data_IF_246408354296
#
_entry.id   IF_246408354296
#
_cell.length_a   1.000
_cell.length_b   1.000
_cell.length_c   1.000
_cell.angle_alpha   90.00
_cell.angle_beta   90.00
_cell.angle_gamma   90.00
#
_symmetry.space_group_name_H-M   'P 1'
#
loop_
_entity.id
_entity.type
_entity.pdbx_description
1 polymer ?
#
# COMPACT_ATOMS: atom_id res chain seq x y z
N UNK A 1 -10.58 18.01 -11.07
CA UNK A 1 -9.93 16.60 -11.79
C UNK A 1 -10.70 15.80 -11.21
N UNK A 2 -11.07 14.64 -12.47
CA UNK A 2 -12.45 13.84 -12.03
C UNK A 2 -12.08 12.62 -10.96
N UNK A 3 -12.92 12.59 -9.90
CA UNK A 3 -11.97 11.37 -8.93
C UNK A 3 -12.51 10.34 -10.08
N UNK A 4 -11.59 9.23 -9.17
CA UNK A 4 -11.34 8.08 -9.38
C UNK A 4 -12.24 7.10 -8.88
N UNK A 5 -12.42 7.45 -7.71
CA UNK A 5 -13.94 6.82 -7.04
C UNK A 5 -15.16 6.97 -6.92
N UNK A 6 -15.48 6.07 -8.40
CA UNK A 6 -17.04 6.82 -8.89
C UNK A 6 -17.95 7.15 -7.55
N UNK A 7 -18.87 8.00 -7.80
CA UNK A 7 -19.95 7.82 -7.20
C UNK A 7 -21.10 6.77 -6.98
N UNK A 8 -20.64 5.32 -7.80
CA UNK A 8 -21.39 4.41 -7.27
C UNK A 8 -20.50 3.84 -6.26
N UNK A 9 -19.60 3.55 -6.19
CA UNK A 9 -19.05 3.29 -5.14
C UNK A 9 -18.90 3.75 -3.62
N UNK A 10 -18.84 5.24 -3.82
CA UNK A 10 -18.79 5.85 -2.77
C UNK A 10 -20.48 5.93 -2.13
N UNK A 11 -21.54 5.76 -3.39
CA UNK A 11 -23.14 5.48 -2.82
C UNK A 11 -23.24 4.08 -2.07
N UNK A 12 -22.57 2.83 -3.00
CA UNK A 12 -22.47 2.06 -2.27
C UNK A 12 -21.94 1.55 -1.12
N UNK A 13 -21.30 2.53 -0.46
CA UNK A 13 -20.43 2.01 0.89
C UNK A 13 -21.45 2.93 1.89
N UNK A 14 -22.15 3.99 1.50
CA UNK A 14 -22.98 4.09 2.40
C UNK A 14 -24.36 3.74 2.38
N UNK A 15 -24.81 3.59 1.49
CA UNK A 15 -25.85 2.66 1.59
C UNK A 15 -25.62 0.94 2.49
N UNK A 16 -24.59 0.73 2.21
CA UNK A 16 -24.32 -0.54 3.52
C UNK A 16 -24.35 -0.02 4.58
N UNK A 17 -23.47 1.01 4.97
CA UNK A 17 -23.50 1.57 6.20
C UNK A 17 -24.89 2.16 6.63
N UNK A 18 -25.37 2.57 6.09
CA UNK A 18 -26.95 3.15 6.63
C UNK A 18 -28.11 1.86 6.77
N UNK A 19 -27.66 0.87 5.81
CA UNK A 19 -28.35 -1.00 5.72
C UNK A 19 -28.04 -1.54 7.44
N UNK A 20 -26.84 -1.20 7.60
CA UNK A 20 -26.65 -2.31 8.59
C UNK A 20 -26.86 -1.42 9.64
N UNK A 21 -27.34 -0.22 10.04
CA UNK A 21 -27.20 0.75 11.05
C UNK A 21 -26.26 0.74 11.94
N UNK A 22 -25.04 1.05 10.69
CA UNK A 22 -23.98 1.55 11.29
C UNK A 22 -23.38 2.82 11.75
N UNK A 23 -22.86 3.05 13.05
CA UNK A 23 -23.41 4.63 13.32
C UNK A 23 -21.51 5.49 12.90
N UNK A 24 -21.63 5.85 12.17
CA UNK A 24 -20.13 6.34 11.23
C UNK A 24 -19.31 6.86 12.36
N UNK A 25 -19.44 7.55 13.20
CA UNK A 25 -18.77 8.36 14.21
C UNK A 25 -18.26 7.49 15.34
N UNK A 26 -18.83 6.10 15.12
CA UNK A 26 -18.64 5.26 16.14
C UNK A 26 -18.74 5.75 18.00
N UNK A 27 -17.33 5.30 19.11
CA UNK A 27 -17.68 5.92 20.20
C UNK A 27 -17.49 7.64 20.32
N UNK A 28 -17.22 7.93 19.82
CA UNK A 28 -17.12 9.65 19.59
C UNK A 28 -18.07 10.17 18.96
N UNK A 29 -18.31 11.55 19.76
CA UNK A 29 -19.08 12.70 19.17
C UNK A 29 -19.29 13.26 17.83
N UNK A 30 -19.98 13.43 16.94
CA UNK A 30 -19.91 13.47 15.22
C UNK A 30 -19.23 14.99 14.99
N UNK A 31 -19.02 16.05 16.24
CA UNK A 31 -17.98 16.71 16.11
C UNK A 31 -16.55 16.09 16.03
N UNK A 32 -16.45 15.77 17.02
CA UNK A 32 -15.03 15.14 17.51
C UNK A 32 -14.68 13.70 16.82
N UNK A 33 -15.15 13.46 15.81
CA UNK A 33 -14.94 12.58 14.62
C UNK A 33 -15.07 13.51 13.27
N UNK A 34 -15.06 14.37 13.55
CA UNK A 34 -15.29 15.46 12.20
C UNK A 34 -14.11 16.47 11.84
N UNK A 35 -13.63 17.15 13.32
CA UNK A 35 -12.60 17.70 13.56
C UNK A 35 -11.31 17.24 13.45
N UNK A 36 -11.77 15.90 13.38
CA UNK A 36 -10.09 14.75 12.91
C UNK A 36 -9.75 15.24 11.47
N UNK A 37 -10.97 15.40 10.68
CA UNK A 37 -10.91 15.17 9.33
C UNK A 37 -10.99 16.56 8.37
N UNK A 38 -11.48 17.80 9.39
CA UNK A 38 -11.65 18.88 8.56
C UNK A 38 -11.91 20.25 9.78
N UNK A 39 -11.41 21.24 9.53
CA UNK A 39 -11.19 22.22 10.05
C UNK A 39 -12.58 23.24 10.75
N UNK A 40 -13.35 22.48 11.66
CA UNK A 40 -14.43 22.62 11.75
C UNK A 40 -15.17 24.48 11.95
N UNK A 41 -13.78 24.73 12.64
CA UNK A 41 -14.06 25.97 13.44
C UNK A 41 -13.43 27.41 12.47
N UNK A 42 -13.19 26.72 10.98
CA UNK A 42 -13.05 27.94 9.77
C UNK A 42 -14.15 27.21 9.21
N UNK A 43 -14.68 26.65 8.90
CA UNK A 43 -15.62 25.90 7.88
C UNK A 43 -17.25 26.87 8.57
N UNK A 44 -17.76 27.43 7.02
CA UNK A 44 -19.04 28.04 7.56
C UNK A 44 -19.66 27.31 8.02
N UNK A 45 -21.31 27.70 9.13
CA UNK A 45 -21.91 27.32 9.60
C UNK A 45 -23.11 27.25 8.45
N UNK A 46 -24.04 26.14 8.37
CA UNK A 46 -25.51 26.52 7.33
C UNK A 46 -26.44 27.36 7.74
N UNK A 47 -26.11 27.18 9.18
CA UNK A 47 -27.01 28.09 10.39
C UNK A 47 -25.95 29.68 10.50
N UNK A 48 -27.26 30.47 10.19
CA UNK A 48 -26.97 32.01 10.30
C UNK A 48 -26.33 32.64 11.98
N UNK A 49 -26.97 31.50 12.60
CA UNK A 49 -27.46 31.50 13.85
C UNK A 49 -25.64 31.43 14.63
N UNK A 50 -24.87 30.38 13.81
CA UNK A 50 -23.96 29.79 14.41
C UNK A 50 -22.31 30.68 13.49
N UNK A 51 -21.25 30.35 14.36
CA UNK A 51 -20.21 31.13 13.93
C UNK A 51 -19.49 30.20 12.80
N UNK A 52 -19.76 29.31 13.05
CA UNK A 52 -18.27 27.76 11.97
C UNK A 52 -19.77 26.59 12.31
N UNK A 53 -18.77 25.75 11.62
CA UNK A 53 -19.60 24.18 11.34
C UNK A 53 -19.81 23.63 12.67
N UNK A 54 -18.48 23.82 13.62
CA UNK A 54 -18.51 23.15 14.75
C UNK A 54 -19.72 23.16 15.69
N UNK A 55 -20.01 24.89 16.06
CA UNK A 55 -20.87 25.32 16.62
C UNK A 55 -22.74 25.03 15.92
N UNK A 56 -22.82 24.82 14.78
CA UNK A 56 -24.15 24.24 14.13
C UNK A 56 -24.05 22.49 14.41
N UNK A 57 -22.98 22.02 13.92
CA UNK A 57 -23.27 20.44 14.08
C UNK A 57 -23.37 20.31 15.30
N UNK A 58 -22.83 20.66 16.36
CA UNK A 58 -22.85 20.61 18.31
C UNK A 58 -24.55 20.60 18.45
N UNK A 59 -24.73 21.90 17.41
CA UNK A 59 -26.49 22.83 18.55
C UNK A 59 -27.41 21.84 17.94
N UNK A 60 -27.28 21.20 16.62
CA UNK A 60 -28.14 19.83 15.97
C UNK A 60 -28.33 18.47 15.88
N UNK A 61 -26.63 18.08 16.52
CA UNK A 61 -26.39 17.07 16.91
C UNK A 61 -26.01 16.23 17.82
N UNK A 62 -26.16 17.16 19.11
CA UNK A 62 -25.54 17.03 20.62
C UNK A 62 -26.41 17.68 21.39
N UNK A 63 -27.08 19.10 20.79
CA UNK A 63 -27.95 19.66 21.88
C UNK A 63 -29.20 19.38 21.41
N UNK A 64 -29.63 19.50 20.07
CA UNK A 64 -30.56 18.85 19.34
C UNK A 64 -31.29 17.38 18.96
N UNK A 65 -30.30 16.48 19.05
CA UNK A 65 -30.51 14.94 18.55
C UNK A 65 -31.35 14.46 18.08
N UNK A 66 -32.66 15.12 17.55
CA UNK A 66 -33.47 14.81 16.37
C UNK A 66 -33.54 15.85 15.66
N UNK A 67 -33.00 16.89 15.45
CA UNK A 67 -33.05 18.23 14.48
C UNK A 67 -32.62 17.60 12.92
N UNK A 68 -31.57 16.68 12.94
CA UNK A 68 -31.29 16.23 11.35
C UNK A 68 -31.15 14.20 11.47
N UNK A 69 -31.16 14.00 10.20
CA UNK A 69 -31.01 12.33 10.53
C UNK A 69 -29.82 11.73 10.43
N UNK A 70 -29.34 10.57 10.95
CA UNK A 70 -28.46 9.83 11.56
C UNK A 70 -27.28 9.74 10.71
N UNK A 71 -27.70 10.09 8.91
CA UNK A 71 -26.57 10.01 8.46
C UNK A 71 -26.83 11.25 7.54
N UNK A 72 -27.28 12.25 7.76
CA UNK A 72 -26.94 13.57 7.13
C UNK A 72 -25.36 13.95 6.80
N UNK A 73 -24.62 13.71 7.53
CA UNK A 73 -22.91 13.85 6.44
C UNK A 73 -22.79 13.45 5.14
N UNK A 74 -23.76 12.49 5.16
CA UNK A 74 -22.87 11.66 3.20
C UNK A 74 -24.03 12.92 2.52
N UNK A 75 -25.10 13.78 2.58
CA UNK A 75 -25.46 14.50 1.91
C UNK A 75 -25.11 15.97 1.99
N UNK A 76 -24.13 16.21 3.32
CA UNK A 76 -24.17 17.73 3.60
C UNK A 76 -22.88 18.47 2.59
N UNK A 77 -23.60 19.18 1.78
CA UNK A 77 -22.06 20.28 1.01
C UNK A 77 -21.00 20.44 1.32
N UNK A 78 -20.76 20.69 2.60
CA UNK A 78 -19.69 21.35 3.32
C UNK A 78 -18.76 20.17 3.31
N UNK A 79 -19.19 19.00 3.42
CA UNK A 79 -17.84 18.10 3.68
C UNK A 79 -17.93 17.12 2.01
N UNK A 80 -19.34 17.11 1.63
CA UNK A 80 -19.20 16.88 -0.05
C UNK A 80 -18.87 15.58 -0.62
N UNK A 81 -18.61 14.45 0.62
CA UNK A 81 -18.66 13.27 0.45
C UNK A 81 -18.59 12.74 -1.11
N UNK A 82 -19.53 12.67 -1.39
CA UNK A 82 -20.07 12.18 -2.57
C UNK A 82 -19.23 12.63 -4.04
N UNK A 83 -18.77 13.84 -3.99
CA UNK A 83 -18.05 14.50 -4.95
C UNK A 83 -16.39 15.36 -4.56
N UNK A 84 -16.20 15.18 -3.03
CA UNK A 84 -14.96 15.33 -2.57
C UNK A 84 -13.58 15.02 -3.55
N UNK A 85 -12.62 15.16 -2.98
CA UNK A 85 -11.32 14.38 -3.55
C UNK A 85 -10.95 12.87 -3.14
N UNK A 86 -10.94 12.34 -3.76
CA UNK A 86 -10.62 10.87 -3.44
C UNK A 86 -9.74 10.25 -2.17
N UNK A 87 -8.73 11.41 -2.10
CA UNK A 87 -7.96 11.34 -0.77
C UNK A 87 -8.88 11.51 0.55
N UNK A 88 -9.69 12.61 0.04
CA UNK A 88 -10.70 12.99 1.80
C UNK A 88 -11.55 11.69 1.85
N UNK A 89 -12.06 11.27 0.87
CA UNK A 89 -12.83 10.31 1.12
C UNK A 89 -12.58 8.96 1.52
N UNK A 90 -11.22 8.47 1.53
CA UNK A 90 -10.63 7.39 1.77
C UNK A 90 -9.97 7.89 3.54
N UNK A 91 -9.63 8.99 3.38
CA UNK A 91 -9.23 9.27 5.44
C UNK A 91 -10.70 8.87 5.67
N UNK A 92 -11.78 9.70 5.61
CA UNK A 92 -13.03 9.25 6.14
C UNK A 92 -13.02 8.12 6.52
N UNK A 93 -13.28 6.64 5.27
CA UNK A 93 -13.18 5.61 5.50
C UNK A 93 -12.32 4.93 6.37
N UNK A 94 -11.41 5.80 6.23
CA UNK A 94 -10.11 5.38 7.39
C UNK A 94 -10.44 5.57 9.06
N UNK A 95 -10.72 6.94 9.13
CA UNK A 95 -11.19 7.71 10.38
C UNK A 95 -12.57 6.75 11.35
N UNK A 96 -12.98 6.10 10.57
CA UNK A 96 -14.88 5.47 10.46
C UNK A 96 -13.56 4.08 11.18
N UNK A 97 -12.97 3.29 10.79
CA UNK A 97 -11.98 2.19 11.40
C UNK A 97 -11.18 2.84 12.13
N UNK A 98 -10.38 3.61 12.73
CA UNK A 98 -10.00 4.16 13.27
C UNK A 98 -10.09 3.79 15.24
N UNK A 99 -8.61 3.26 15.84
CA UNK A 99 -8.86 2.69 17.35
C UNK A 99 -9.67 3.71 18.24
N UNK A 100 -9.29 4.68 18.04
CA UNK A 100 -10.02 5.66 18.93
C UNK A 100 -11.64 5.66 18.20
N UNK A 101 -12.02 5.84 17.44
CA UNK A 101 -13.72 5.58 16.83
C UNK A 101 -14.28 4.55 17.16
N UNK A 102 -13.30 3.45 16.64
CA UNK A 102 -14.01 1.72 17.30
C UNK A 102 -12.76 1.05 17.34
N UNK A 103 -13.24 0.44 18.54
CA UNK A 103 -12.72 -0.41 19.42
C UNK A 103 -12.53 -2.10 19.38
N UNK A 104 -13.75 -2.75 18.68
CA UNK A 104 -14.37 -3.92 18.69
C UNK A 104 -13.39 -4.04 16.83
N UNK A 105 -12.65 -5.16 16.94
CA UNK A 105 -11.76 -5.98 15.79
C UNK A 105 -12.76 -6.45 15.06
N UNK A 106 -14.16 -7.11 15.51
CA UNK A 106 -14.52 -7.69 14.21
C UNK A 106 -15.39 -6.86 14.10
N UNK A 107 -15.94 -5.93 14.32
CA UNK A 107 -16.75 -4.65 13.98
C UNK A 107 -15.55 -3.94 12.45
N UNK A 108 -14.36 -3.50 12.88
CA UNK A 108 -13.44 -3.02 12.39
C UNK A 108 -13.35 -4.20 11.21
N UNK A 109 -12.51 -5.29 11.39
CA UNK A 109 -12.65 -6.10 10.36
C UNK A 109 -13.78 -6.58 9.09
N UNK A 110 -14.77 -6.17 9.85
CA UNK A 110 -16.52 -6.22 8.78
C UNK A 110 -16.29 -5.20 7.54
N UNK A 111 -16.04 -3.81 8.50
CA UNK A 111 -16.16 -2.57 7.92
C UNK A 111 -14.97 -2.49 6.66
N UNK A 112 -13.65 -2.82 7.00
CA UNK A 112 -12.52 -3.16 6.28
C UNK A 112 -12.66 -3.43 4.56
N UNK A 113 -13.37 -4.97 4.89
CA UNK A 113 -14.06 -5.79 3.93
C UNK A 113 -15.18 -5.65 3.15
N UNK A 114 -16.18 -4.81 3.94
CA UNK A 114 -17.10 -3.61 2.44
C UNK A 114 -16.72 -2.62 2.18
N UNK A 115 -15.44 -1.95 2.64
CA UNK A 115 -14.62 -1.05 1.92
C UNK A 115 -14.10 -1.32 0.70
N UNK A 116 -13.34 -2.47 0.99
CA UNK A 116 -12.33 -3.24 -0.15
C UNK A 116 -13.21 -3.75 -1.30
N UNK A 117 -14.32 -4.51 -0.68
CA UNK A 117 -15.05 -4.81 -1.70
C UNK A 117 -15.41 -4.39 -2.66
N UNK A 118 -16.07 -2.49 -2.37
CA UNK A 118 -16.44 -1.69 -3.10
C UNK A 118 -15.03 -1.01 -3.80
N UNK A 119 -14.18 -0.81 -2.79
CA UNK A 119 -12.91 0.20 -3.55
C UNK A 119 -12.32 -0.79 -4.54
N UNK A 120 -12.13 -2.05 -4.53
CA UNK A 120 -11.51 -2.63 -5.82
C UNK A 120 -11.65 -2.68 -7.18
N UNK A 121 -13.52 -2.37 -7.04
CA UNK A 121 -13.69 -2.19 -8.52
C UNK A 121 -13.11 -0.74 -9.09
N UNK A 122 -12.95 0.42 -8.50
CA UNK A 122 -12.27 1.88 -8.75
C UNK A 122 -10.76 1.51 -8.42
N UNK A 123 -9.61 0.62 -8.23
CA UNK A 123 -8.72 0.15 -8.33
C UNK A 123 -8.03 1.18 -7.32
N UNK A 124 -8.88 0.95 -5.46
CA UNK A 124 -8.77 1.20 -4.46
C UNK A 124 -8.23 0.45 -3.61
N UNK A 125 -7.73 0.43 -2.28
CA UNK A 125 -7.54 -0.58 -1.24
C UNK A 125 -7.22 0.44 0.23
N UNK A 126 -8.00 -0.25 1.23
CA UNK A 126 -7.57 0.36 2.65
C UNK A 126 -7.06 -0.88 3.19
N UNK A 127 -5.44 -0.42 3.55
CA UNK A 127 -4.60 -1.41 4.56
C UNK A 127 -3.88 -0.89 5.27
N UNK A 128 -3.35 -1.41 6.44
CA UNK A 128 -2.92 -1.64 7.75
C UNK A 128 -1.74 -0.93 7.43
N UNK A 129 -1.44 0.31 7.81
CA UNK A 129 -0.01 0.93 7.73
C UNK A 129 0.72 0.92 8.82
N UNK A 130 -0.06 0.52 9.78
CA UNK A 130 1.03 0.52 11.36
C UNK A 130 0.18 0.28 12.21
N UNK A 131 0.99 0.16 14.09
CA UNK A 131 0.01 -0.10 14.69
C UNK A 131 0.05 1.18 15.83
N UNK A 132 -0.69 1.55 16.80
CA UNK A 132 -0.94 2.41 17.86
C UNK A 132 -1.28 1.44 19.16
N UNK A 133 -0.47 1.23 19.89
CA UNK A 133 -0.97 0.33 21.24
C UNK A 133 -1.48 -1.17 20.72
N UNK A 134 -0.57 -1.70 19.74
CA UNK A 134 -1.03 -3.14 19.60
C UNK A 134 -2.45 -2.77 18.23
N UNK A 135 -2.98 -1.59 18.03
CA UNK A 135 -4.21 -1.67 17.60
C UNK A 135 -3.60 -0.84 15.88
N UNK A 136 -4.63 -1.47 14.98
CA UNK A 136 -3.99 -1.15 13.53
C UNK A 136 -4.69 0.39 13.33
N UNK A 137 -3.88 0.83 12.59
CA UNK A 137 -4.02 2.47 12.05
C UNK A 137 -3.77 1.95 10.33
N UNK A 138 -5.37 2.37 9.74
CA UNK A 138 -5.27 2.12 8.55
C UNK A 138 -4.87 3.21 6.95
N UNK A 139 -4.96 2.61 6.20
CA UNK A 139 -5.11 4.22 4.73
C UNK A 139 -4.99 3.76 3.91
N UNK A 140 -5.78 4.83 3.06
CA UNK A 140 -6.16 4.34 1.37
C UNK A 140 -5.15 4.70 0.43
N UNK A 141 -4.83 3.62 0.09
CA UNK A 141 -4.23 3.69 -1.66
C UNK A 141 -4.85 3.05 -2.84
N UNK A 142 -3.83 3.55 -3.98
CA UNK A 142 -4.23 2.95 -5.12
C UNK A 142 -3.87 1.43 -5.37
N UNK A 143 -4.66 0.80 -5.81
CA UNK A 143 -4.82 -0.75 -6.03
C UNK A 143 -4.38 -0.91 -7.07
N UNK A 144 -2.69 -0.92 -7.52
CA UNK A 144 -1.84 -1.50 -8.05
C UNK A 144 -2.11 -2.73 -8.54
N UNK A 145 -2.75 -3.40 -10.12
CA UNK A 145 -2.71 -4.66 -10.31
C UNK A 145 -1.89 -5.65 -10.79
N UNK A 146 -0.44 -5.10 -9.91
CA UNK A 146 0.43 -6.14 -9.34
C UNK A 146 0.26 -6.74 -8.50
N UNK A 147 -0.11 -5.61 -7.46
CA UNK A 147 -0.51 -5.87 -5.81
C UNK A 147 -0.83 -7.44 -5.50
N UNK A 148 -1.97 -7.80 -6.23
CA UNK A 148 -3.15 -8.71 -6.06
C UNK A 148 -2.46 -9.96 -6.43
N UNK A 149 -1.57 -9.89 -7.39
CA UNK A 149 -1.15 -11.29 -7.69
C UNK A 149 0.01 -11.43 -6.74
N UNK A 150 0.72 -10.40 -6.13
CA UNK A 150 2.19 -10.40 -5.48
C UNK A 150 1.25 -10.78 -3.73
N UNK A 151 0.20 -10.42 -3.64
CA UNK A 151 -0.47 -10.47 -2.17
C UNK A 151 -1.13 -12.16 -2.67
N UNK A 152 -1.65 -12.45 -3.36
CA UNK A 152 -2.63 -14.05 -3.21
C UNK A 152 -1.16 -14.76 -3.56
N UNK A 153 0.16 -14.31 -3.97
CA UNK A 153 1.26 -15.12 -4.36
C UNK A 153 1.57 -14.84 -3.06
N UNK A 154 2.12 -13.85 -2.32
CA UNK A 154 2.09 -13.63 -0.95
C UNK A 154 2.09 -15.10 0.33
N UNK A 155 0.11 -15.18 -0.48
CA UNK A 155 -0.25 -16.28 0.54
C UNK A 155 0.21 -17.52 0.68
N UNK A 156 0.79 -17.79 -0.75
CA UNK A 156 1.34 -19.29 -1.25
C UNK A 156 2.48 -19.09 -0.65
N UNK A 157 3.25 -18.41 -0.64
CA UNK A 157 5.06 -18.42 -0.10
C UNK A 157 4.85 -18.67 1.26
N UNK A 158 3.92 -18.93 2.48
CA UNK A 158 3.81 -18.87 4.09
C UNK A 158 5.04 -20.11 4.34
N UNK A 159 5.83 -20.52 3.87
CA UNK A 159 6.92 -21.34 4.34
C UNK A 159 7.99 -21.49 3.67
N UNK A 160 8.52 -20.12 2.93
CA UNK A 160 9.84 -19.71 3.02
C UNK A 160 10.13 -18.31 2.74
N UNK A 161 10.78 -17.85 3.70
CA UNK A 161 10.84 -16.42 4.36
C UNK A 161 9.70 -15.96 4.95
N UNK A 162 9.85 -15.03 6.02
CA UNK A 162 8.78 -14.72 7.24
C UNK A 162 7.87 -14.02 5.55
N UNK A 163 6.87 -14.70 5.12
CA UNK A 163 5.93 -13.91 4.15
C UNK A 163 5.42 -12.34 4.29
N UNK A 164 5.45 -12.40 5.94
CA UNK A 164 4.88 -11.34 6.39
C UNK A 164 6.21 -10.04 6.04
N UNK A 165 7.42 -10.43 5.98
CA UNK A 165 8.62 -9.65 5.76
C UNK A 165 8.91 -8.81 4.24
N UNK A 166 8.39 -10.45 3.39
CA UNK A 166 8.63 -9.77 2.53
C UNK A 166 7.23 -8.97 1.83
N UNK A 167 6.18 -9.16 2.17
CA UNK A 167 5.01 -8.08 2.00
C UNK A 167 5.28 -7.11 2.75
N UNK A 168 5.95 -6.98 3.91
CA UNK A 168 6.29 -5.26 4.59
C UNK A 168 7.20 -4.52 3.70
N UNK A 169 7.85 -5.06 3.29
CA UNK A 169 9.15 -4.79 2.52
C UNK A 169 8.36 -3.83 1.23
N UNK A 170 7.69 -4.94 0.74
CA UNK A 170 7.02 -4.32 -0.87
C UNK A 170 6.12 -3.26 -0.33
N UNK A 171 5.05 -3.25 0.84
CA UNK A 171 4.48 -2.22 1.35
C UNK A 171 5.46 -1.10 1.52
N UNK A 172 6.52 -1.08 2.40
CA UNK A 172 7.14 -0.14 2.52
C UNK A 172 7.62 0.75 1.48
N UNK A 173 8.11 0.13 0.24
CA UNK A 173 8.94 0.47 -0.66
C UNK A 173 7.53 1.46 -1.37
N UNK A 174 6.28 0.64 -1.60
CA UNK A 174 5.42 1.80 -2.57
C UNK A 174 4.89 2.67 -1.64
N UNK A 175 4.62 2.48 -0.22
CA UNK A 175 4.49 3.82 0.42
C UNK A 175 5.20 5.21 0.27
N UNK A 176 6.47 4.67 -0.74
CA UNK A 176 7.96 5.63 -0.59
C UNK A 176 8.17 6.25 -1.72
N UNK A 177 7.51 5.97 -2.60
CA UNK A 177 7.84 6.00 -4.31
C UNK A 177 7.53 7.54 -3.95
N UNK A 178 6.71 8.39 -3.55
CA UNK A 178 6.01 9.54 -3.89
C UNK A 178 7.09 10.40 -2.98
N UNK A 179 6.75 10.28 -2.22
CA UNK A 179 7.63 11.30 -1.21
C UNK A 179 9.18 10.50 -0.44
N UNK A 180 9.70 9.67 -0.69
CA UNK A 180 11.11 9.39 -0.64
C UNK A 180 11.54 8.37 -1.39
N UNK A 181 11.81 8.92 -3.20
CA UNK A 181 11.98 7.51 -4.40
C UNK A 181 13.42 7.30 -3.76
N UNK A 182 14.51 7.80 -3.66
CA UNK A 182 15.86 6.83 -2.96
C UNK A 182 15.28 6.23 -1.70
N UNK A 183 14.62 6.04 -0.96
CA UNK A 183 14.31 5.39 0.09
C UNK A 183 13.37 4.05 -0.63
N UNK A 184 12.58 4.11 -1.08
CA UNK A 184 12.46 2.76 -1.98
C UNK A 184 13.26 2.23 -2.82
N UNK A 185 13.89 2.60 -3.58
CA UNK A 185 15.64 1.95 -4.27
C UNK A 185 16.07 1.00 -3.44
N UNK A 186 16.60 1.63 -2.46
CA UNK A 186 17.37 1.25 -0.76
C UNK A 186 16.28 0.12 -0.64
N UNK A 187 14.97 -0.11 -0.54
CA UNK A 187 14.17 -1.33 0.44
C UNK A 187 14.13 -2.16 -0.44
N UNK A 188 14.27 -1.68 -1.70
CA UNK A 188 14.32 -2.68 -3.16
C UNK A 188 15.89 -3.61 -3.53
N UNK A 189 16.10 -2.67 -3.12
CA UNK A 189 18.23 -4.20 -3.18
C UNK A 189 18.23 -4.95 -1.78
N UNK A 190 17.48 -4.28 -0.31
CA UNK A 190 17.77 -4.57 0.80
C UNK A 190 16.46 -6.00 0.25
N UNK A 191 15.56 -5.78 -0.14
CA UNK A 191 14.28 -6.77 -0.48
C UNK A 191 14.73 -8.20 -1.20
N UNK A 192 15.78 -7.85 -2.75
CA UNK A 192 16.13 -8.67 -3.29
C UNK A 192 17.46 -9.46 -2.59
N UNK A 193 18.51 -9.10 -1.76
CA UNK A 193 19.32 -8.95 -1.50
C UNK A 193 18.53 -10.03 0.17
N UNK A 194 18.05 -10.01 0.41
CA UNK A 194 17.17 -10.78 1.54
C UNK A 194 16.78 -12.09 1.01
N UNK A 195 16.05 -11.92 -0.05
CA UNK A 195 15.63 -12.73 -0.75
C UNK A 195 16.46 -14.13 -1.63
N UNK A 196 17.45 -13.44 -1.75
CA UNK A 196 18.84 -14.54 -2.28
C UNK A 196 19.82 -15.13 -1.00
N UNK A 197 19.41 -14.44 0.03
CA UNK A 197 20.83 -15.51 1.02
C UNK A 197 19.55 -16.51 1.97
N UNK A 198 18.18 -16.16 1.73
CA UNK A 198 17.51 -17.01 2.30
C UNK A 198 17.41 -18.18 1.66
N UNK A 199 17.22 -17.99 0.34
CA UNK A 199 17.16 -19.12 -1.00
C UNK A 199 18.97 -20.17 -0.61
N UNK A 200 19.92 -19.43 -0.41
CA UNK A 200 21.36 -19.83 0.35
C UNK A 200 21.17 -21.05 1.63
N UNK A 201 20.62 -19.72 2.57
CA UNK A 201 20.31 -20.57 4.00
C UNK A 201 19.53 -22.08 4.11
N UNK A 202 18.25 -21.61 3.01
CA UNK A 202 17.19 -22.90 3.21
C UNK A 202 17.89 -23.86 2.30
N UNK A 203 18.87 -23.90 1.01
CA UNK A 203 19.38 -24.74 0.32
C UNK A 203 20.53 -25.49 0.99
N UNK A 204 20.90 -25.06 2.53
CA UNK A 204 22.32 -25.30 3.13
C UNK A 204 23.46 -25.47 2.66
N UNK A 205 23.49 -23.53 1.66
CA UNK A 205 24.90 -23.37 0.45
C UNK A 205 25.43 -22.13 1.55
N UNK A 206 26.74 -22.26 1.20
CA UNK A 206 27.08 -20.80 1.62
C UNK A 206 27.30 -19.16 1.11
N UNK A 207 26.94 -18.33 1.51
CA UNK A 207 26.94 -17.34 0.82
C UNK A 207 28.04 -16.34 1.10
N UNK A 208 28.73 -15.90 0.34
CA UNK A 208 30.12 -14.96 0.67
C UNK A 208 29.61 -13.73 1.52
N UNK A 209 30.37 -13.18 2.08
CA UNK A 209 29.49 -12.08 2.59
C UNK A 209 30.45 -10.95 2.23
N UNK A 210 31.43 -10.82 0.99
CA UNK A 210 31.68 -9.69 0.11
C UNK A 210 31.25 -9.60 -1.30
N UNK A 211 29.64 -10.50 -1.39
CA UNK A 211 29.31 -10.19 -2.49
C UNK A 211 28.60 -8.99 -3.02
N UNK A 212 28.73 -8.20 -3.78
CA UNK A 212 27.15 -7.17 -4.31
C UNK A 212 26.48 -8.00 -4.52
N UNK A 213 24.91 -7.09 -4.94
CA UNK A 213 24.00 -7.55 -4.99
C UNK A 213 24.17 -8.29 -6.57
N UNK A 214 24.56 -7.66 -7.62
CA UNK A 214 24.85 -8.41 -9.03
C UNK A 214 25.22 -9.82 -8.69
N UNK A 215 26.30 -9.80 -8.07
CA UNK A 215 27.25 -11.33 -7.97
C UNK A 215 26.20 -12.47 -7.29
N UNK A 216 25.08 -11.90 -6.16
CA UNK A 216 25.16 -12.87 -5.43
C UNK A 216 23.25 -13.05 -6.04
N UNK A 217 22.76 -12.14 -6.85
CA UNK A 217 22.32 -12.61 -7.88
C UNK A 217 22.02 -14.01 -8.75
N UNK A 218 23.26 -13.44 -9.27
CA UNK A 218 23.90 -14.50 -10.32
C UNK A 218 23.92 -15.68 -9.95
N UNK A 219 24.98 -15.91 -8.41
CA UNK A 219 24.74 -17.39 -8.13
C UNK A 219 23.52 -17.95 -7.28
N UNK A 220 22.71 -17.04 -7.19
CA UNK A 220 21.14 -17.96 -6.87
C UNK A 220 20.67 -18.39 -8.26
N UNK A 221 20.71 -17.48 -8.94
CA UNK A 221 20.00 -18.01 -10.51
C UNK A 221 20.51 -19.42 -10.92
N UNK A 222 22.20 -19.55 -10.99
CA UNK A 222 23.08 -20.76 -10.75
C UNK A 222 21.98 -21.55 -10.12
N UNK A 223 21.82 -21.42 -8.65
CA UNK A 223 21.76 -22.38 -7.45
C UNK A 223 20.66 -22.49 -8.08
N UNK A 224 19.43 -22.07 -8.20
CA UNK A 224 18.01 -22.06 -8.70
C UNK A 224 17.83 -22.63 -10.04
N UNK A 225 19.31 -23.44 -10.68
CA UNK A 225 19.15 -23.70 -12.19
C UNK A 225 18.16 -23.38 -13.06
N UNK A 226 18.57 -22.01 -12.63
CA UNK A 226 17.85 -20.81 -13.99
C UNK A 226 18.79 -19.97 -14.88
N UNK A 227 19.79 -20.66 -14.93
CA UNK A 227 20.81 -20.32 -16.06
C UNK A 227 20.82 -21.02 -17.27
N UNK A 228 20.78 -20.11 -18.32
CA UNK A 228 20.88 -20.34 -19.71
C UNK A 228 21.09 -21.97 -19.99
N UNK A 229 22.14 -22.65 -19.37
CA UNK A 229 23.22 -23.59 -19.88
C UNK A 229 21.87 -24.72 -19.11
N UNK A 230 21.32 -24.10 -18.21
CA UNK A 230 20.25 -25.42 -17.73
C UNK A 230 18.36 -25.63 -18.30
N UNK A 231 18.86 -25.26 -19.12
CA UNK A 231 17.73 -25.31 -20.48
C UNK A 231 18.29 -25.77 -21.56
N UNK A 232 17.28 -26.85 -21.97
CA UNK A 232 17.23 -27.95 -23.12
C UNK A 232 17.51 -27.18 -24.59
N UNK A 233 18.48 -27.14 -25.30
CA UNK A 233 18.41 -26.02 -26.49
C UNK A 233 17.60 -26.84 -27.44
N UNK A 234 16.41 -27.83 -27.32
CA UNK A 234 15.82 -28.30 -28.59
C UNK A 234 14.45 -27.54 -27.96
N UNK A 235 14.04 -26.68 -27.24
CA UNK A 235 12.81 -26.04 -26.43
C UNK A 235 13.14 -24.75 -27.70
N UNK A 236 11.65 -24.89 -28.39
CA UNK A 236 12.09 -23.38 -29.44
C UNK A 236 11.98 -22.33 -28.53
N UNK A 237 11.65 -21.93 -27.53
CA UNK A 237 11.71 -20.88 -26.97
C UNK A 237 13.00 -20.27 -25.81
N UNK A 238 14.16 -21.18 -25.93
CA UNK A 238 15.14 -21.37 -25.02
C UNK A 238 15.97 -20.05 -25.06
N UNK A 239 16.21 -19.85 -26.56
CA UNK A 239 16.45 -18.44 -26.57
C UNK A 239 16.28 -17.04 -26.23
N UNK A 240 14.50 -16.95 -25.94
CA UNK A 240 13.89 -15.95 -25.47
C UNK A 240 13.78 -16.16 -23.88
N UNK A 241 13.85 -17.25 -23.30
CA UNK A 241 13.70 -17.59 -22.25
C UNK A 241 15.44 -16.55 -21.29
N UNK A 242 16.44 -17.30 -22.14
CA UNK A 242 17.60 -16.66 -21.97
C UNK A 242 17.22 -15.31 -21.77
N UNK A 243 17.10 -14.52 -22.69
CA UNK A 243 17.06 -13.22 -22.82
C UNK A 243 16.32 -12.79 -21.44
N UNK A 244 15.11 -13.63 -21.31
CA UNK A 244 14.42 -12.80 -19.94
C UNK A 244 15.15 -12.88 -18.99
N UNK A 245 15.85 -13.73 -18.63
CA UNK A 245 16.64 -13.98 -17.43
C UNK A 245 17.72 -12.83 -17.44
N UNK A 246 18.04 -12.53 -18.47
CA UNK A 246 19.36 -11.97 -18.47
C UNK A 246 18.93 -10.59 -18.25
N UNK A 247 17.64 -10.13 -18.61
CA UNK A 247 16.34 -8.75 -18.69
C UNK A 247 16.83 -8.94 -17.16
N UNK A 248 16.40 -10.12 -16.15
CA UNK A 248 16.28 -9.81 -14.76
C UNK A 248 17.91 -9.20 -14.14
N UNK A 249 19.11 -10.07 -14.12
CA UNK A 249 20.29 -9.58 -14.34
C UNK A 249 20.66 -8.10 -14.40
N UNK A 250 20.49 -7.54 -15.17
CA UNK A 250 20.41 -5.88 -16.44
C UNK A 250 19.23 -5.25 -15.27
N UNK A 251 18.07 -5.55 -14.45
CA UNK A 251 17.52 -4.83 -13.81
C UNK A 251 18.10 -4.60 -12.56
N UNK A 252 18.62 -6.18 -11.86
CA UNK A 252 19.40 -6.08 -10.34
C UNK A 252 20.65 -5.08 -10.53
N UNK A 253 21.31 -4.95 -11.57
CA UNK A 253 22.33 -4.14 -11.97
C UNK A 253 22.18 -2.55 -11.91
N UNK A 254 20.75 -2.44 -12.40
CA UNK A 254 20.38 -1.06 -12.36
C UNK A 254 19.66 -0.67 -11.55
N UNK A 255 19.33 -1.33 -10.18
CA UNK A 255 18.77 -1.16 -8.86
C UNK A 255 20.07 -0.38 -7.77
N UNK A 256 21.18 -1.26 -8.12
CA UNK A 256 22.13 -1.44 -7.50
C UNK A 256 22.90 -0.03 -7.87
N UNK A 257 23.11 0.40 -9.01
CA UNK A 257 23.91 1.36 -9.21
C UNK A 257 22.78 2.71 -9.12
N UNK A 258 21.74 2.66 -9.69
CA UNK A 258 20.67 3.89 -8.87
C UNK A 258 20.85 3.80 -7.38
N UNK A 259 20.90 2.90 -6.39
CA UNK A 259 20.95 3.13 -5.13
C UNK A 259 22.46 3.62 -4.78
N UNK A 260 23.25 3.30 -5.16
CA UNK A 260 24.68 4.08 -5.03
C UNK A 260 24.74 5.56 -5.59
N UNK A 261 24.17 5.73 -7.01
CA UNK A 261 24.42 7.12 -6.98
C UNK A 261 22.89 8.13 -6.46
N UNK A 262 22.07 7.36 -5.84
CA UNK A 262 20.89 8.36 -5.29
C UNK A 262 20.70 7.64 -3.97
N UNK A 263 21.52 7.51 -3.22
CA UNK A 263 21.21 6.84 -2.23
C UNK A 263 21.50 7.93 -1.21
N UNK A 264 21.17 7.90 -0.17
CA UNK A 264 21.13 8.98 1.43
C UNK A 264 22.81 9.02 1.89
N UNK A 265 23.86 8.33 1.80
CA UNK A 265 25.09 8.26 2.06
C UNK A 265 26.35 8.81 1.87
N UNK A 266 25.88 9.82 0.87
CA UNK A 266 26.96 10.82 0.32
C UNK A 266 26.15 12.33 0.27
N UNK A 267 26.58 13.40 0.71
CA UNK A 267 26.59 14.48 0.64
C UNK A 267 26.74 14.66 -0.99
N UNK A 268 25.50 15.86 -1.30
CA UNK A 268 25.22 16.06 -2.99
C UNK A 268 25.39 17.18 -3.22
N UNK A 269 25.69 18.05 -4.36
CA UNK A 269 25.76 19.30 -4.45
C UNK A 269 24.55 19.97 -4.53
N UNK A 270 24.65 21.21 -4.43
CA UNK A 270 22.92 21.99 -4.51
C UNK A 270 22.55 22.14 -5.93
N UNK A 271 23.00 21.64 -6.57
CA UNK A 271 22.15 21.30 -8.18
C UNK A 271 21.94 19.89 -8.36
N UNK A 272 21.79 19.08 -7.42
CA UNK A 272 21.48 17.47 -7.66
C UNK A 272 19.72 17.17 -7.75
N UNK A 273 19.71 16.43 -9.22
CA UNK A 273 18.21 16.48 -9.58
C UNK A 273 18.45 15.28 -9.02
N UNK A 274 16.89 14.56 -7.84
CA UNK A 274 16.59 13.69 -7.26
C UNK A 274 16.02 12.57 -8.03
N UNK A 275 15.82 11.22 -7.54
CA UNK A 275 14.91 10.56 -8.33
C UNK A 275 13.82 10.59 -8.52
N UNK A 276 13.29 10.84 -9.55
CA UNK A 276 11.62 10.71 -9.71
C UNK A 276 10.55 9.97 -9.25
N UNK A 277 9.49 10.43 -8.95
CA UNK A 277 8.58 9.45 -8.43
C UNK A 277 8.50 8.15 -9.73
N UNK A 278 8.11 8.24 -10.84
CA UNK A 278 8.47 7.49 -11.74
C UNK A 278 9.39 6.66 -12.51
N UNK A 279 10.66 7.14 -11.87
CA UNK A 279 11.99 5.83 -12.15
C UNK A 279 12.00 4.88 -10.46
N UNK A 280 11.63 5.47 -9.67
CA UNK A 280 11.39 4.76 -8.54
C UNK A 280 10.48 3.35 -8.34
N UNK A 281 9.06 3.70 -8.93
CA UNK A 281 7.65 3.19 -9.04
C UNK A 281 8.41 1.74 -10.26
N UNK A 282 9.28 2.15 -11.23
CA UNK A 282 9.72 0.75 -12.09
C UNK A 282 10.45 0.06 -11.43
N UNK A 283 11.42 0.28 -10.43
CA UNK A 283 12.20 -0.20 -9.65
C UNK A 283 12.09 -0.93 -9.05
N UNK A 284 10.88 -0.80 -7.69
CA UNK A 284 9.96 -0.93 -6.88
C UNK A 284 9.01 -2.31 -7.76
N UNK A 285 8.64 -2.08 -8.75
CA UNK A 285 7.70 -2.84 -9.17
C UNK A 285 8.42 -4.14 -10.19
N UNK A 286 9.66 -3.92 -10.59
CA UNK A 286 10.96 -5.03 -10.81
C UNK A 286 11.23 -5.77 -10.16
N UNK A 287 11.73 -5.05 -9.13
CA UNK A 287 11.93 -5.72 -7.48
C UNK A 287 11.04 -6.73 -6.89
N UNK A 288 10.29 -6.16 -6.89
CA UNK A 288 9.01 -7.21 -6.17
C UNK A 288 8.56 -7.89 -7.26
N UNK A 289 8.46 -8.11 -7.82
CA UNK A 289 8.23 -8.99 -9.12
C UNK A 289 9.10 -10.12 -9.17
N UNK A 290 10.57 -9.83 -9.29
CA UNK A 290 11.68 -11.03 -8.90
C UNK A 290 11.76 -11.35 -7.83
N UNK A 291 11.68 -10.97 -6.56
CA UNK A 291 11.52 -11.27 -5.41
C UNK A 291 10.74 -12.47 -5.68
N UNK A 292 9.43 -11.98 -5.77
CA UNK A 292 8.78 -13.40 -5.58
C UNK A 292 8.67 -14.05 -7.39
N UNK A 293 8.95 -14.36 -8.02
CA UNK A 293 9.71 -15.14 -9.24
C UNK A 293 10.72 -15.76 -8.72
N UNK A 294 11.57 -15.52 -7.86
CA UNK A 294 13.02 -16.12 -7.41
C UNK A 294 12.40 -17.16 -5.89
N UNK A 295 11.46 -16.47 -4.84
CA UNK A 295 10.89 -17.14 -3.79
C UNK A 295 10.07 -18.44 -4.51
N UNK A 296 9.39 -18.23 -5.28
CA UNK A 296 7.96 -19.18 -5.91
C UNK A 296 8.93 -20.30 -6.96
N UNK A 297 9.79 -19.91 -7.54
CA UNK A 297 11.05 -20.93 -7.83
C UNK A 297 11.83 -22.18 -6.90
N UNK A 298 12.03 -21.47 -6.21
CA UNK A 298 12.95 -22.38 -5.44
C UNK A 298 11.98 -23.02 -4.13
N UNK A 299 10.30 -22.76 -4.40
CA UNK A 299 9.41 -23.66 -3.55
C UNK A 299 9.48 -24.80 -4.68
N UNK A 300 9.15 -24.61 -6.02
CA UNK A 300 8.72 -25.50 -7.01
C UNK A 300 9.93 -26.35 -7.08
N UNK A 301 11.29 -25.97 -6.60
CA UNK A 301 12.48 -26.85 -6.77
C UNK A 301 12.97 -27.83 -5.37
N UNK A 302 12.11 -27.28 -4.38
CA UNK A 302 12.12 -27.54 -3.03
C UNK A 302 12.01 -29.39 -3.14
#
# INVERSE_FOLDING_TARGET
MTNRITNITRRNIFDFIQAEGIWWSGRMTETDFLSRLFDLEQMESFDSRFKNAAGDIWQHRVNNQNDWDDNWVFGDNRFNLLHCDDSIFLNFLCEMIHPLVRVDSSEVNKLLQIFNDNLSNDSFEIVEKSKISGKPLFIGRIKISGSETIAKKGAALKQILNAEYVTQQINLMEVSIENAPHVSIGIAKELIETCCKSIFDERNETCDKNWDLPRLMKETTRLLKLTPDDIPNEAKAATSIKQILGSLSSVVQGISEIRNEYGSGHGKDGKFKGLQPRHAKLAVGAASTLAIYLLETHQMKK
#
